data_IF_634272861978
#
_entry.id   IF_634272861978
#
_cell.length_a   1.000
_cell.length_b   1.000
_cell.length_c   1.000
_cell.angle_alpha   90.00
_cell.angle_beta   90.00
_cell.angle_gamma   90.00
#
_symmetry.space_group_name_H-M   'P 1'
#
loop_
_entity.id
_entity.type
_entity.pdbx_description
1 polymer ?
#
# COMPACT_ATOMS: atom_id res chain seq x y z
N UNK A 1 12.66 -45.63 -9.53
CA UNK A 1 12.58 -44.97 -8.37
C UNK A 1 13.51 -43.75 -8.43
N UNK A 2 14.31 -42.64 -9.47
CA UNK A 2 15.04 -42.11 -10.29
C UNK A 2 14.24 -40.52 -10.86
N UNK A 3 12.75 -41.18 -10.94
CA UNK A 3 12.65 -39.91 -11.60
C UNK A 3 11.51 -38.70 -10.78
N UNK A 4 11.51 -39.50 -9.85
CA UNK A 4 10.49 -38.60 -8.88
C UNK A 4 11.17 -37.40 -8.18
N UNK A 5 12.91 -37.26 -8.17
CA UNK A 5 13.69 -36.68 -7.18
C UNK A 5 14.18 -34.85 -7.98
N UNK A 6 13.62 -34.89 -9.25
CA UNK A 6 13.96 -34.32 -10.45
C UNK A 6 13.44 -32.75 -10.38
N UNK A 7 11.79 -32.72 -9.63
CA UNK A 7 10.69 -31.90 -10.16
C UNK A 7 10.66 -31.38 -8.73
N UNK A 8 11.50 -31.33 -7.52
CA UNK A 8 11.40 -30.68 -6.37
C UNK A 8 12.34 -29.13 -6.41
N UNK A 9 13.43 -29.29 -7.38
CA UNK A 9 14.32 -27.93 -7.61
C UNK A 9 14.36 -27.64 -9.23
N UNK A 10 13.45 -27.32 -9.32
CA UNK A 10 12.46 -26.41 -10.26
C UNK A 10 12.81 -24.87 -9.47
N UNK A 11 13.51 -23.77 -9.52
CA UNK A 11 14.11 -23.36 -7.98
C UNK A 11 12.80 -22.41 -8.98
N UNK A 12 11.77 -21.70 -7.59
CA UNK A 12 11.09 -20.38 -8.09
C UNK A 12 12.14 -19.36 -8.53
N UNK A 13 12.03 -19.66 -10.02
CA UNK A 13 13.15 -18.14 -10.41
C UNK A 13 12.35 -17.00 -10.21
N UNK A 14 12.91 -16.68 -9.19
CA UNK A 14 12.12 -15.13 -8.53
C UNK A 14 12.34 -14.13 -9.39
N UNK A 15 11.13 -13.70 -10.12
CA UNK A 15 10.62 -12.92 -11.19
C UNK A 15 10.79 -11.38 -10.67
N UNK A 16 12.12 -11.17 -11.09
CA UNK A 16 12.75 -9.77 -9.89
C UNK A 16 11.07 -8.75 -10.21
N UNK A 17 10.62 -8.00 -9.07
CA UNK A 17 9.92 -7.41 -9.25
C UNK A 17 9.90 -6.15 -9.39
N UNK A 18 9.14 -5.46 -10.58
CA UNK A 18 8.86 -4.02 -10.84
C UNK A 18 9.17 -3.05 -10.06
N UNK A 19 10.51 -2.35 -10.34
CA UNK A 19 11.00 -0.96 -9.33
C UNK A 19 9.98 -0.11 -8.70
N UNK A 20 8.81 -0.10 -10.13
CA UNK A 20 7.64 1.08 -9.78
C UNK A 20 6.54 0.24 -8.74
N UNK A 21 6.37 -1.08 -8.67
CA UNK A 21 5.85 -2.26 -8.08
C UNK A 21 6.16 -1.69 -6.60
N UNK A 22 7.75 -2.19 -6.64
CA UNK A 22 8.56 -1.86 -5.53
C UNK A 22 8.36 -0.66 -4.71
N UNK A 23 8.67 0.55 -5.54
CA UNK A 23 8.72 1.95 -5.34
C UNK A 23 6.76 2.50 -4.50
N UNK A 24 6.05 1.65 -4.94
CA UNK A 24 4.36 1.77 -4.83
C UNK A 24 4.51 0.80 -3.28
N UNK A 25 4.85 -0.05 -3.14
CA UNK A 25 5.09 -0.63 -1.54
C UNK A 25 5.50 0.35 -0.85
N UNK A 26 7.09 0.70 -1.31
CA UNK A 26 7.72 1.75 -0.12
C UNK A 26 7.00 2.79 0.08
N UNK A 27 6.68 3.38 -0.57
CA UNK A 27 6.03 4.54 -0.57
C UNK A 27 4.53 4.19 0.49
N UNK A 28 3.47 3.44 0.40
CA UNK A 28 2.65 2.97 1.27
C UNK A 28 2.75 2.57 1.88
N UNK A 29 4.41 1.43 2.61
CA UNK A 29 4.90 1.64 3.74
C UNK A 29 4.85 3.28 4.66
N UNK A 30 5.59 3.66 3.69
CA UNK A 30 6.38 5.25 4.51
C UNK A 30 4.82 5.74 5.17
N UNK A 31 3.90 5.84 4.30
CA UNK A 31 2.53 6.25 4.64
C UNK A 31 1.86 5.83 5.43
N UNK A 32 1.87 4.31 5.81
CA UNK A 32 1.45 3.63 6.70
C UNK A 32 1.81 3.67 8.10
N UNK A 33 3.03 3.94 7.63
CA UNK A 33 4.54 4.13 9.48
C UNK A 33 3.96 5.40 9.68
N UNK A 34 3.84 6.84 8.87
CA UNK A 34 3.47 7.76 9.29
C UNK A 34 2.48 8.57 9.69
N UNK A 35 0.78 7.86 9.47
CA UNK A 35 -0.05 7.41 9.75
C UNK A 35 -0.01 7.19 11.14
N UNK A 36 0.09 5.67 11.68
CA UNK A 36 0.58 5.53 12.66
C UNK A 36 1.10 6.44 13.89
N UNK A 37 2.10 6.35 13.73
CA UNK A 37 3.20 7.24 14.67
C UNK A 37 2.68 8.51 14.41
N UNK A 38 1.42 9.12 13.69
CA UNK A 38 0.79 10.30 14.33
C UNK A 38 -0.19 10.21 15.21
N UNK A 39 -1.02 9.07 14.67
CA UNK A 39 -2.02 8.56 15.96
C UNK A 39 -1.26 8.42 17.27
N UNK A 40 -0.12 7.34 17.15
CA UNK A 40 0.49 7.72 18.29
C UNK A 40 0.71 8.75 19.38
N UNK A 41 1.45 9.61 18.71
CA UNK A 41 1.42 11.04 19.19
C UNK A 41 0.44 12.03 19.26
N UNK A 42 -0.93 11.67 18.99
CA UNK A 42 -2.17 12.27 19.32
C UNK A 42 -1.67 13.60 18.06
N UNK A 43 -1.17 13.67 17.11
CA UNK A 43 -0.84 15.23 16.55
C UNK A 43 -2.38 15.62 15.85
N UNK A 44 -2.96 16.89 16.57
CA UNK A 44 -3.66 17.92 16.40
C UNK A 44 -4.07 17.74 14.44
N UNK A 45 -3.04 18.33 13.84
CA UNK A 45 -2.92 18.36 12.94
C UNK A 45 -2.24 17.46 11.96
N UNK A 46 -3.09 16.17 11.32
CA UNK A 46 -2.42 15.21 10.58
C UNK A 46 -1.88 15.73 9.06
N UNK A 47 -0.93 15.46 8.97
CA UNK A 47 -0.01 15.73 7.79
C UNK A 47 -0.76 14.90 6.51
N UNK A 48 -1.48 15.78 5.54
CA UNK A 48 -2.02 15.60 4.40
C UNK A 48 -1.51 14.83 3.37
N UNK A 49 0.11 14.55 3.61
CA UNK A 49 1.41 13.93 2.68
C UNK A 49 0.87 12.61 2.80
N UNK A 50 1.12 12.32 4.13
CA UNK A 50 0.48 11.01 4.47
C UNK A 50 -0.58 10.53 4.63
N UNK A 51 -1.63 11.00 4.98
CA UNK A 51 -2.99 10.55 4.81
C UNK A 51 -3.29 10.16 3.00
N UNK A 52 -3.11 11.10 1.88
CA UNK A 52 -3.81 11.44 0.74
C UNK A 52 -2.17 11.52 0.03
N UNK A 53 -1.55 12.10 -0.22
CA UNK A 53 -0.80 12.02 -1.30
C UNK A 53 0.28 10.94 -1.45
N UNK A 54 0.91 10.80 -0.27
CA UNK A 54 1.30 9.47 -0.77
C UNK A 54 0.72 8.09 -1.33
N UNK A 55 -0.13 7.86 -0.16
CA UNK A 55 -1.12 6.67 -0.67
C UNK A 55 -1.58 6.97 -2.40
N UNK A 56 -1.85 8.02 -2.55
CA UNK A 56 -2.45 8.08 -4.57
C UNK A 56 -1.24 8.04 -4.96
N UNK A 57 0.11 8.25 -4.36
CA UNK A 57 1.08 8.36 -5.64
C UNK A 57 1.14 6.54 -5.53
N UNK A 58 1.45 5.96 -4.31
CA UNK A 58 1.11 4.75 -4.07
C UNK A 58 0.20 3.90 -5.23
N UNK A 59 -0.27 4.38 -4.75
CA UNK A 59 -1.49 3.42 -5.93
C UNK A 59 -1.70 3.83 -7.13
N UNK A 60 -1.17 4.62 -7.70
CA UNK A 60 -0.79 5.13 -9.10
C UNK A 60 0.41 4.16 -9.42
N UNK A 61 1.38 4.31 -8.81
CA UNK A 61 2.76 3.79 -8.90
C UNK A 61 2.48 2.26 -9.29
N UNK A 62 1.57 1.66 -7.76
CA UNK A 62 1.17 0.17 -8.22
C UNK A 62 0.59 -0.54 -9.16
N UNK A 63 -0.52 1.04 -9.42
CA UNK A 63 -1.68 0.21 -10.86
C UNK A 63 -0.19 -0.07 -11.96
N UNK A 64 0.47 1.21 -12.11
CA UNK A 64 1.87 1.06 -13.45
C UNK A 64 2.71 -0.20 -13.05
N UNK A 65 2.91 -0.61 -12.08
CA UNK A 65 3.64 -1.38 -11.88
C UNK A 65 2.79 -2.82 -12.43
N UNK A 66 2.01 -2.93 -12.61
CA UNK A 66 0.69 -4.00 -12.49
C UNK A 66 0.40 -4.10 -14.39
N UNK A 67 0.42 -3.02 -14.61
CA UNK A 67 0.21 -2.90 -16.35
C UNK A 67 1.58 -3.01 -17.14
N UNK A 68 2.06 -2.67 -16.71
CA UNK A 68 3.68 -2.91 -17.05
C UNK A 68 4.47 -4.12 -17.38
N UNK A 69 4.39 -4.82 -16.79
CA UNK A 69 5.04 -6.38 -16.52
C UNK A 69 4.32 -7.41 -16.39
N UNK A 70 5.10 -8.74 -16.90
CA UNK A 70 4.71 -10.05 -17.03
C UNK A 70 5.59 -10.79 -15.62
N UNK A 71 6.31 -9.28 -14.97
CA UNK A 71 7.39 -10.18 -13.87
C UNK A 71 6.16 -10.69 -12.53
N UNK A 72 7.28 -10.32 -11.15
CA UNK A 72 6.54 -10.58 -9.97
C UNK A 72 5.80 -9.21 -9.88
N UNK A 73 3.94 -9.72 -9.26
CA UNK A 73 3.47 -8.39 -9.42
C UNK A 73 3.22 -8.34 -7.50
N UNK A 74 3.94 -9.27 -6.60
CA UNK A 74 3.61 -8.95 -5.11
C UNK A 74 3.48 -7.77 -4.98
N UNK A 75 5.00 -7.18 -5.19
CA UNK A 75 4.72 -5.42 -4.58
C UNK A 75 4.33 -4.51 -5.12
N UNK A 76 3.54 -4.46 -6.14
CA UNK A 76 2.53 -3.74 -6.95
C UNK A 76 1.55 -4.24 -6.31
N UNK A 77 0.70 -4.91 -6.18
CA UNK A 77 -0.27 -5.59 -5.11
C UNK A 77 -0.30 -5.18 -3.72
N UNK A 78 0.80 -5.45 -3.12
CA UNK A 78 1.27 -4.90 -1.68
C UNK A 78 0.45 -3.44 -1.34
N UNK A 79 1.61 -2.80 -2.48
CA UNK A 79 2.10 -0.80 -2.60
C UNK A 79 -0.05 -0.88 -2.96
N UNK A 80 -0.43 -1.65 -3.46
CA UNK A 80 -2.09 -0.96 -4.04
C UNK A 80 -2.89 -1.21 -2.85
N UNK A 81 -2.33 -2.64 -2.50
CA UNK A 81 -3.31 -2.86 -1.14
C UNK A 81 -3.35 -1.93 0.35
N UNK A 82 -2.22 -1.58 0.50
CA UNK A 82 -1.58 -0.67 1.13
C UNK A 82 -2.46 1.39 1.12
N UNK A 83 -1.91 1.52 0.08
CA UNK A 83 -2.48 2.69 -0.47
C UNK A 83 -4.06 2.89 -0.41
N UNK A 84 -4.90 1.61 -0.81
CA UNK A 84 -6.28 1.60 -0.77
C UNK A 84 -6.56 1.50 0.59
N UNK A 85 -6.22 0.75 1.60
CA UNK A 85 -6.53 0.76 3.19
C UNK A 85 -6.49 2.23 3.85
N UNK A 86 -5.17 2.88 3.46
CA UNK A 86 -5.45 4.20 3.99
C UNK A 86 -6.57 4.90 3.34
N UNK A 87 -6.86 5.05 2.02
CA UNK A 87 -7.53 5.93 1.64
C UNK A 87 -8.82 5.26 2.19
N UNK A 88 -8.97 4.54 2.21
CA UNK A 88 -10.58 3.93 2.73
C UNK A 88 -10.38 4.43 4.62
N UNK A 89 -9.37 4.32 5.00
CA UNK A 89 -8.62 4.71 6.44
C UNK A 89 -9.42 6.33 6.64
N UNK A 90 -8.94 7.16 5.78
CA UNK A 90 -9.25 8.20 5.28
C UNK A 90 -10.42 8.98 5.04
N UNK A 91 -11.22 8.23 4.29
CA UNK A 91 -12.44 8.44 3.98
C UNK A 91 -13.60 8.42 5.23
N UNK A 92 -12.86 7.23 6.05
CA UNK A 92 -13.72 6.73 7.69
C UNK A 92 -13.83 7.48 8.03
N UNK A 93 -11.95 8.06 8.73
CA UNK A 93 -11.55 9.25 9.31
C UNK A 93 -12.33 10.50 9.24
N UNK A 94 -12.57 11.06 8.12
CA UNK A 94 -13.26 12.02 7.40
C UNK A 94 -15.05 12.10 7.41
N UNK A 95 -15.54 10.90 7.23
CA UNK A 95 -17.19 10.61 7.62
C UNK A 95 -17.46 10.80 8.57
N UNK A 96 -16.75 9.47 9.85
CA UNK A 96 -17.37 9.48 11.11
C UNK A 96 -16.94 10.56 11.97
N UNK A 97 -15.91 11.57 11.64
CA UNK A 97 -15.66 13.02 12.02
C UNK A 97 -17.08 14.28 11.64
N UNK A 98 -16.80 13.92 10.26
CA UNK A 98 -18.35 14.58 9.87
C UNK A 98 -19.77 14.30 10.28
N UNK A 99 -20.11 13.02 10.56
CA UNK A 99 -21.37 12.51 11.10
C UNK A 99 -21.40 12.20 12.77
N UNK A 100 -20.01 12.16 13.60
CA UNK A 100 -20.21 11.99 14.80
C UNK A 100 -20.12 13.01 15.56
N UNK A 101 -19.58 14.09 15.56
CA UNK A 101 -19.62 15.06 16.64
C UNK A 101 -19.60 16.61 16.06
N UNK A 102 -21.13 17.13 16.42
CA UNK A 102 -21.98 18.23 16.50
C UNK A 102 -22.40 18.75 15.19
N UNK A 103 -23.26 18.34 14.94
CA UNK A 103 -24.63 19.25 14.51
C UNK A 103 -24.66 20.43 14.96
N UNK A 104 -24.09 21.74 15.34
CA UNK A 104 -24.31 22.68 15.94
C UNK A 104 -26.32 23.16 15.33
N UNK A 105 -26.74 23.52 16.21
CA UNK A 105 -28.17 24.16 16.27
C UNK A 105 -27.86 25.35 15.41
#
# INVERSE_FOLDING_TARGET
>A
MELEINNMSKGKQRKLPTISGFLSFLIALMALAGINVALLIDIDDFPEMFLITLPIVGFFLGLFGLITSKRSRLYALWGIGISLFILVFTFLMIGISWVGINPKP
#
